data_IF_696848075230
#
_entry.id   IF_696848075230
#
_cell.length_a   1.000
_cell.length_b   1.000
_cell.length_c   1.000
_cell.angle_alpha   90.00
_cell.angle_beta   90.00
_cell.angle_gamma   90.00
#
_symmetry.space_group_name_H-M   'P 1'
#
loop_
_entity.id
_entity.type
_entity.pdbx_description
1 polymer ?
#
# COMPACT_ATOMS: atom_id res chain seq x y z
N UNK A 1 -1.79 5.39 -1.97
CA UNK A 1 -2.10 3.81 -3.43
C UNK A 1 -3.00 3.29 -2.42
N UNK A 2 -4.19 2.41 -3.21
CA UNK A 2 -5.31 1.37 -2.76
C UNK A 2 -4.42 0.35 -3.90
N UNK A 3 -4.32 -1.09 -3.54
CA UNK A 3 -4.34 -1.83 -4.27
C UNK A 3 -5.47 -3.14 -4.26
N UNK A 4 -6.15 -3.51 -5.30
CA UNK A 4 -7.50 -4.44 -5.00
C UNK A 4 -6.73 -5.77 -5.41
N UNK A 5 -6.70 -6.96 -4.44
CA UNK A 5 -6.56 -8.28 -4.82
C UNK A 5 -7.92 -9.15 -4.73
N UNK A 6 -8.28 -9.94 -5.52
CA UNK A 6 -8.79 -10.77 -5.56
C UNK A 6 -9.02 -12.38 -5.92
N UNK A 7 -9.38 -13.04 -5.41
CA UNK A 7 -9.73 -15.12 -5.37
C UNK A 7 -10.11 -14.83 -6.81
N UNK A 8 -11.21 -14.29 -6.73
CA UNK A 8 -12.58 -14.11 -8.37
C UNK A 8 -12.13 -13.53 -9.11
N UNK A 9 -11.23 -12.91 -9.73
CA UNK A 9 -11.00 -11.38 -10.57
C UNK A 9 -12.14 -11.72 -11.31
N UNK A 10 -13.32 -11.73 -12.01
CA UNK A 10 -14.39 -12.31 -13.17
C UNK A 10 -15.33 -11.93 -12.12
N UNK A 11 -15.45 -11.68 -10.86
CA UNK A 11 -16.49 -11.46 -10.01
C UNK A 11 -16.42 -10.07 -9.85
N UNK A 12 -17.85 -9.42 -9.90
CA UNK A 12 -18.08 -7.75 -9.68
C UNK A 12 -17.89 -7.48 -8.07
N UNK A 13 -16.99 -6.67 -7.57
CA UNK A 13 -16.61 -5.80 -6.38
C UNK A 13 -15.87 -6.66 -5.66
N UNK A 14 -15.36 -6.29 -4.72
CA UNK A 14 -14.87 -7.03 -3.29
C UNK A 14 -15.36 -7.92 -2.69
N UNK A 15 -14.99 -9.27 -2.29
CA UNK A 15 -16.09 -9.94 -1.65
C UNK A 15 -15.18 -10.35 -0.32
N UNK A 16 -15.87 -11.56 0.52
CA UNK A 16 -15.13 -11.98 1.58
C UNK A 16 -13.77 -12.99 0.59
N UNK A 17 -12.82 -12.58 1.50
CA UNK A 17 -11.27 -13.39 1.31
C UNK A 17 -10.26 -12.43 0.07
N UNK A 18 -11.15 -11.48 -0.45
CA UNK A 18 -10.29 -10.80 -0.88
C UNK A 18 -9.64 -9.81 -0.27
N UNK A 19 -9.19 -8.84 -0.76
CA UNK A 19 -8.24 -8.13 0.19
C UNK A 19 -7.67 -6.40 -0.68
N UNK A 20 -7.85 -5.80 0.17
CA UNK A 20 -7.12 -4.23 -0.31
C UNK A 20 -6.21 -3.49 0.66
N UNK A 21 -5.64 -3.25 -0.01
CA UNK A 21 -4.28 -2.70 0.33
C UNK A 21 -3.86 -1.26 0.22
N UNK A 22 -4.10 -0.58 0.96
CA UNK A 22 -3.65 0.92 1.31
C UNK A 22 -2.28 1.22 1.16
N UNK A 23 -1.77 1.96 0.84
CA UNK A 23 -0.11 2.32 0.89
C UNK A 23 -0.13 4.11 1.03
N UNK A 24 -0.73 4.60 2.55
CA UNK A 24 -0.82 6.08 2.59
C UNK A 24 0.68 6.53 2.49
N UNK A 25 0.77 7.95 1.60
CA UNK A 25 2.26 8.26 1.62
C UNK A 25 2.14 9.57 2.69
N UNK A 26 1.06 9.94 2.44
CA UNK A 26 0.55 11.90 3.00
C UNK A 26 -1.24 11.26 3.56
N UNK A 27 -1.42 12.13 4.55
CA UNK A 27 -2.74 11.76 5.12
C UNK A 27 -2.55 13.72 6.14
N UNK A 28 -3.63 13.73 6.49
CA UNK A 28 -3.89 15.06 7.52
C UNK A 28 -5.28 14.63 7.87
N UNK A 29 -5.39 14.87 9.71
CA UNK A 29 -6.43 15.20 10.15
C UNK A 29 -6.91 13.62 10.11
N UNK A 30 -6.86 12.02 9.40
CA UNK A 30 -7.25 10.94 9.05
C UNK A 30 -6.63 9.79 9.55
N UNK A 31 -7.24 8.90 10.02
CA UNK A 31 -6.78 7.81 10.85
C UNK A 31 -7.35 6.34 9.13
N UNK A 32 -6.58 5.47 9.39
CA UNK A 32 -6.88 4.45 8.38
C UNK A 32 -8.11 3.50 9.10
N UNK A 33 -8.37 2.84 8.47
CA UNK A 33 -9.59 1.93 9.05
C UNK A 33 -8.92 0.96 9.91
N UNK A 34 -9.78 0.36 10.94
CA UNK A 34 -9.36 -0.46 12.00
C UNK A 34 -8.37 -0.13 12.85
N UNK A 35 -7.59 -1.41 13.33
CA UNK A 35 -6.92 -0.81 14.54
C UNK A 35 -4.90 -1.50 13.84
N UNK A 36 -4.16 -0.35 14.64
CA UNK A 36 -2.72 -0.71 14.01
C UNK A 36 -2.59 -2.35 15.01
N UNK A 37 -1.62 -2.63 13.96
CA UNK A 37 -1.39 -4.41 14.20
C UNK A 37 0.09 -4.40 14.31
N UNK A 38 1.09 -3.80 13.36
CA UNK A 38 2.29 -3.93 13.66
C UNK A 38 3.06 -2.47 12.33
N UNK A 39 4.45 -2.62 13.67
CA UNK A 39 5.13 -2.17 12.63
C UNK A 39 6.29 -2.79 11.83
N UNK A 40 6.62 -1.49 10.43
CA UNK A 40 7.32 -2.49 9.52
C UNK A 40 8.21 -1.86 9.19
N UNK A 41 9.93 -2.29 8.78
CA UNK A 41 11.09 -1.36 8.07
C UNK A 41 11.04 -1.43 7.37
N UNK A 42 10.47 -0.49 6.47
CA UNK A 42 10.38 -0.38 4.95
C UNK A 42 11.32 0.37 4.10
N UNK A 43 12.17 -0.05 3.44
CA UNK A 43 13.37 0.62 1.85
C UNK A 43 11.90 1.96 1.46
N UNK A 44 12.44 3.25 1.25
CA UNK A 44 11.23 4.30 1.03
C UNK A 44 12.43 5.37 0.27
N UNK A 45 12.34 5.67 -0.65
CA UNK A 45 12.96 6.68 -1.43
C UNK A 45 12.42 8.12 -1.31
N UNK A 46 12.87 8.83 -0.14
CA UNK A 46 12.57 9.99 -0.07
C UNK A 46 13.67 10.86 -0.78
N UNK A 47 12.37 12.27 -1.33
CA UNK A 47 14.05 13.08 -2.17
C UNK A 47 15.25 12.48 -2.72
N UNK A 48 15.42 11.84 -3.32
CA UNK A 48 16.33 10.63 -3.77
C UNK A 48 17.28 10.19 -2.89
N UNK A 49 16.61 10.11 -1.31
CA UNK A 49 17.70 9.42 -0.85
C UNK A 49 16.79 8.02 -0.06
N UNK A 50 17.30 6.61 -0.28
CA UNK A 50 17.21 5.96 -0.23
C UNK A 50 17.21 5.71 1.52
N UNK A 51 16.18 5.45 1.98
CA UNK A 51 16.10 5.89 3.94
C UNK A 51 14.78 4.17 4.35
N UNK A 52 15.07 3.96 5.15
CA UNK A 52 14.15 2.79 5.93
C UNK A 52 13.27 3.56 7.21
N UNK A 53 12.19 3.55 6.44
CA UNK A 53 10.92 3.96 7.51
C UNK A 53 10.01 2.93 8.32
N UNK A 54 9.72 3.44 9.70
CA UNK A 54 8.95 2.42 10.42
C UNK A 54 7.97 2.65 9.93
N UNK A 55 7.10 1.99 9.01
CA UNK A 55 5.72 1.85 8.63
C UNK A 55 5.13 0.92 9.58
N UNK A 56 4.05 1.97 10.12
CA UNK A 56 3.00 1.41 10.56
C UNK A 56 1.77 0.36 9.91
N UNK A 57 1.73 -0.52 10.38
CA UNK A 57 0.22 -1.56 9.10
C UNK A 57 -1.20 -1.81 10.63
N UNK A 58 -1.79 -1.24 9.26
CA UNK A 58 -3.55 -1.17 10.59
C UNK A 58 -4.11 -2.37 9.52
N UNK A 59 -5.46 -3.02 10.35
CA UNK A 59 -6.10 -4.04 9.99
C UNK A 59 -7.57 -3.87 10.20
N UNK A 60 -8.29 -3.82 9.23
CA UNK A 60 -9.29 -3.92 9.31
C UNK A 60 -9.94 -5.29 8.93
N UNK A 61 -10.54 -6.16 9.76
CA UNK A 61 -11.25 -7.52 9.41
C UNK A 61 -11.93 -7.87 8.25
N UNK A 62 -12.87 -6.86 8.26
CA UNK A 62 -13.69 -7.35 7.35
C UNK A 62 -14.13 -5.71 6.94
N UNK A 63 -14.26 -5.41 5.69
CA UNK A 63 -15.52 -4.03 5.08
C UNK A 63 -16.21 -4.61 4.14
N UNK A 64 -17.64 -3.90 3.83
CA UNK A 64 -18.34 -3.99 3.67
C UNK A 64 -18.59 -5.50 2.90
N UNK A 65 -18.83 -6.26 1.73
CA UNK A 65 -18.96 -7.47 1.61
C UNK A 65 -17.81 -8.62 2.12
N UNK A 66 -16.93 -8.33 2.89
CA UNK A 66 -16.02 -8.99 4.12
C UNK A 66 -14.63 -9.20 3.68
N UNK A 67 -14.00 -8.45 2.58
CA UNK A 67 -12.96 -8.08 2.39
C UNK A 67 -12.39 -7.89 3.07
N UNK A 68 -10.95 -8.39 3.16
CA UNK A 68 -9.81 -7.75 4.23
C UNK A 68 -9.41 -6.29 4.00
N UNK A 69 -8.87 -5.16 5.05
CA UNK A 69 -8.49 -4.29 4.50
C UNK A 69 -7.44 -3.98 5.62
N UNK A 70 -6.12 -3.41 5.04
CA UNK A 70 -4.78 -3.54 5.22
C UNK A 70 -4.03 -2.12 4.48
N UNK A 71 -3.73 -1.17 6.04
CA UNK A 71 -3.41 0.02 5.51
C UNK A 71 -1.66 0.12 5.95
N UNK A 72 -1.23 0.82 5.14
CA UNK A 72 0.85 1.33 5.56
C UNK A 72 0.64 2.19 6.01
N UNK A 73 1.33 3.12 6.82
CA UNK A 73 1.09 4.35 7.12
C UNK A 73 2.73 4.77 7.31
N UNK A 74 3.50 5.69 6.89
CA UNK A 74 4.86 5.95 7.27
C UNK A 74 4.86 6.66 8.87
N UNK A 75 5.81 6.84 9.65
CA UNK A 75 5.76 7.58 10.84
C UNK A 75 5.33 8.98 10.97
N UNK A 76 5.64 9.51 9.87
CA UNK A 76 5.10 10.65 9.47
C UNK A 76 4.73 11.05 8.15
N UNK A 77 3.63 12.30 7.48
CA UNK A 77 3.45 12.31 6.05
C UNK A 77 4.17 12.66 5.00
N UNK A 78 4.59 11.89 4.15
CA UNK A 78 5.47 12.05 3.16
C UNK A 78 5.10 13.28 2.13
N UNK A 79 6.83 13.57 1.83
CA UNK A 79 6.22 14.70 1.12
C UNK A 79 7.06 15.32 -0.80
N UNK A 80 6.99 15.58 -1.77
CA UNK A 80 7.75 15.13 -2.79
C UNK A 80 8.32 14.38 -3.48
N UNK A 81 9.10 14.14 -3.50
CA UNK A 81 9.36 12.55 -4.41
C UNK A 81 9.49 11.70 -3.68
N UNK A 82 8.50 10.46 -3.95
CA UNK A 82 8.57 9.37 -3.07
C UNK A 82 8.80 8.27 -4.10
N UNK A 83 9.44 6.95 -3.48
CA UNK A 83 9.53 5.61 -4.55
C UNK A 83 9.20 4.98 -3.02
N UNK A 84 8.37 3.35 -3.80
CA UNK A 84 8.08 2.66 -2.49
C UNK A 84 7.93 1.23 -3.53
N UNK A 85 8.69 0.30 -3.04
CA UNK A 85 8.26 -1.14 -3.80
C UNK A 85 6.48 -1.78 -3.14
N UNK A 86 5.46 -1.47 -3.94
CA UNK A 86 4.21 -1.74 -3.92
C UNK A 86 4.20 -3.19 -4.20
N UNK A 87 5.11 -4.46 -4.69
CA UNK A 87 5.08 -5.35 -4.50
C UNK A 87 4.84 -5.72 -2.80
N UNK A 88 6.23 -5.27 -2.26
CA UNK A 88 6.84 -5.47 -0.61
C UNK A 88 5.47 -5.30 0.22
N UNK A 89 4.85 -4.44 0.06
CA UNK A 89 3.35 -3.99 1.01
C UNK A 89 2.26 -4.96 0.65
N UNK A 90 2.21 -5.66 -0.69
CA UNK A 90 1.07 -6.61 -0.70
C UNK A 90 2.15 -8.18 -0.29
N UNK A 91 3.19 -8.12 0.22
CA UNK A 91 3.81 -9.52 1.40
C UNK A 91 3.65 -9.01 2.19
N UNK A 92 4.20 -7.98 2.79
CA UNK A 92 3.47 -7.47 4.44
C UNK A 92 2.27 -7.47 4.51
N UNK A 93 1.32 -7.12 3.38
CA UNK A 93 -0.33 -7.48 4.02
C UNK A 93 -0.64 -9.20 4.04
N UNK A 94 -0.24 -9.69 3.03
CA UNK A 94 -0.31 -11.03 3.50
C UNK A 94 0.39 -11.80 4.82
N UNK A 95 1.37 -11.08 4.62
CA UNK A 95 2.09 -11.51 6.59
C UNK A 95 1.49 -11.23 7.79
N UNK A 96 0.50 -9.82 7.59
CA UNK A 96 -0.34 -9.12 8.81
C UNK A 96 -1.64 -10.46 8.57
N UNK A 97 -2.02 -11.03 7.97
CA UNK A 97 -3.66 -11.72 7.42
C UNK A 97 -3.04 -13.39 7.70
N UNK A 98 -2.20 -13.86 7.51
CA UNK A 98 -1.55 -15.03 8.00
C UNK A 98 -1.32 -14.86 9.53
N UNK A 99 -0.80 -13.81 10.47
CA UNK A 99 -0.40 -13.72 11.73
C UNK A 99 -1.85 -13.08 12.53
N UNK A 100 -2.21 -12.54 11.63
CA UNK A 100 -3.92 -12.00 12.53
C UNK A 100 -5.25 -12.51 12.19
N UNK A 101 -5.54 -13.41 11.42
CA UNK A 101 -6.27 -13.62 10.92
C UNK A 101 -6.54 -15.43 10.59
N UNK A 102 -5.57 -15.92 10.57
CA UNK A 102 -4.67 -17.38 10.19
C UNK A 102 -4.80 -17.57 8.94
N UNK A 103 -4.80 -16.65 7.57
CA UNK A 103 -4.63 -17.31 6.42
C UNK A 103 -3.55 -17.98 6.15
N UNK A 104 -4.04 -19.19 5.02
CA UNK A 104 -2.85 -19.63 4.63
C UNK A 104 -1.95 -19.04 3.43
N UNK A 105 -0.65 -19.29 3.84
CA UNK A 105 0.08 -18.39 2.43
C UNK A 105 -0.46 -19.12 0.91
N UNK A 106 -0.78 -20.40 0.40
CA UNK A 106 -1.15 -20.58 -0.47
C UNK A 106 -2.61 -19.53 -0.89
N UNK A 107 -3.43 -18.85 0.12
CA UNK A 107 -4.49 -18.22 -0.07
C UNK A 107 -4.18 -16.83 -0.39
N UNK A 108 -2.87 -16.13 0.32
CA UNK A 108 -2.46 -14.96 0.04
C UNK A 108 -1.66 -15.20 -1.19
N UNK A 109 -1.03 -16.24 -2.12
CA UNK A 109 -0.33 -16.18 -3.10
C UNK A 109 -1.13 -16.66 -4.54
N UNK A 110 -2.59 -17.12 -4.23
CA UNK A 110 -3.49 -17.34 -5.50
C UNK A 110 -4.36 -16.07 -5.37
N UNK A 111 -3.95 -14.75 -4.68
CA UNK A 111 -4.67 -13.37 -5.26
C UNK A 111 -4.23 -13.00 -6.79
N UNK A 112 -5.10 -12.59 -7.09
CA UNK A 112 -5.22 -11.42 -8.46
C UNK A 112 -4.62 -10.30 -8.03
N UNK A 113 -4.27 -9.44 -8.36
CA UNK A 113 -3.94 -7.97 -7.98
C UNK A 113 -4.44 -7.19 -9.38
N UNK A 114 -5.45 -6.62 -9.41
CA UNK A 114 -6.43 -6.08 -10.16
C UNK A 114 -6.48 -5.00 -10.50
N UNK A 115 -5.96 -3.46 -9.79
CA UNK A 115 -5.50 -2.40 -9.90
C UNK A 115 -4.39 -1.74 -8.76
N UNK A 116 -4.10 -0.99 -9.27
CA UNK A 116 -3.06 0.00 -9.04
C UNK A 116 -3.90 1.28 -8.32
N UNK A 117 -3.80 2.01 -7.90
CA UNK A 117 -4.54 3.57 -7.78
C UNK A 117 -4.23 4.61 -7.16
N UNK A 118 -3.62 5.03 -7.89
CA UNK A 118 -2.71 6.77 -6.94
C UNK A 118 -4.29 7.82 -6.99
N UNK A 119 -4.31 8.14 -5.89
CA UNK A 119 -5.54 9.35 -5.68
C UNK A 119 -5.18 10.00 -4.30
N UNK A 120 -6.35 10.60 -3.81
CA UNK A 120 -6.64 11.21 -2.75
C UNK A 120 -8.13 10.77 -1.94
N UNK A 121 -7.98 10.34 -0.71
CA UNK A 121 -9.17 10.04 -0.11
C UNK A 121 -9.83 11.69 0.30
N UNK A 122 -10.84 11.83 0.70
CA UNK A 122 -11.32 12.73 1.33
C UNK A 122 -12.84 12.20 1.89
N UNK A 123 -12.97 12.69 3.55
CA UNK A 123 -13.42 12.49 4.61
C UNK A 123 -14.73 13.39 4.24
N UNK A 124 -16.19 13.03 4.54
CA UNK A 124 -17.17 13.83 4.30
C UNK A 124 -16.96 15.13 4.96
N UNK A 125 -17.23 16.51 4.60
CA UNK A 125 -17.14 17.27 5.17
C UNK A 125 -17.74 18.29 4.61
N UNK A 126 -18.90 19.25 4.91
CA UNK A 126 -19.53 20.39 4.87
C UNK A 126 -18.83 21.14 3.70
N UNK A 127 -17.56 21.15 3.57
CA UNK A 127 -16.68 21.83 2.36
C UNK A 127 -15.69 20.95 2.61
N UNK A 128 -15.10 20.54 1.41
CA UNK A 128 -13.84 20.17 0.78
C UNK A 128 -12.98 20.95 -0.29
N UNK A 129 -12.20 21.59 0.20
CA UNK A 129 -11.28 21.52 -0.67
C UNK A 129 -10.03 21.09 -0.56
N UNK A 130 -9.53 20.38 -1.83
CA UNK A 130 -8.46 19.35 -1.82
C UNK A 130 -7.59 20.16 -3.11
N UNK A 131 -6.17 20.32 -3.16
CA UNK A 131 -5.35 20.59 -4.43
C UNK A 131 -4.39 19.75 -4.03
N UNK A 132 -3.87 19.19 -5.27
CA UNK A 132 -2.21 18.42 -5.52
C UNK A 132 -1.84 18.37 -7.07
N UNK A 133 -0.77 18.46 -7.37
CA UNK A 133 0.15 17.93 -8.90
C UNK A 133 0.90 16.69 -8.50
N UNK A 134 1.03 16.34 -9.92
CA UNK A 134 1.68 15.55 -9.80
C UNK A 134 2.64 15.50 -11.13
N UNK A 135 3.82 16.08 -10.81
CA UNK A 135 4.34 16.43 -11.88
C UNK A 135 5.34 15.15 -12.28
N UNK A 136 5.78 13.98 -11.98
CA UNK A 136 6.27 12.96 -12.63
C UNK A 136 4.94 11.87 -11.92
N UNK A 137 4.99 10.26 -12.67
CA UNK A 137 4.79 9.32 -12.87
C UNK A 137 5.01 8.38 -13.28
N UNK A 138 6.16 7.55 -12.39
CA UNK A 138 6.96 5.84 -13.05
C UNK A 138 6.17 5.14 -12.09
N UNK A 139 5.95 3.90 -12.95
CA UNK A 139 5.84 2.47 -12.86
C UNK A 139 6.69 1.34 -12.92
N UNK A 140 7.39 1.09 -12.40
CA UNK A 140 8.63 -0.11 -12.64
C UNK A 140 8.07 -1.41 -12.57
N UNK A 141 8.24 -2.37 -12.96
CA UNK A 141 8.11 -3.72 -13.25
C UNK A 141 9.99 -4.59 -13.18
N UNK A 142 10.22 -5.05 -12.12
CA UNK A 142 11.39 -5.38 -11.90
C UNK A 142 10.86 -7.07 -11.62
N UNK A 143 12.27 -8.08 -12.30
CA UNK A 143 12.04 -9.16 -12.15
C UNK A 143 12.72 -10.12 -10.99
N UNK A 144 11.29 -10.52 -10.60
CA UNK A 144 11.50 -10.61 -8.47
C UNK A 144 12.43 -11.29 -8.14
N UNK A 145 14.07 -10.83 -9.11
CA UNK A 145 14.98 -11.39 -8.29
C UNK A 145 15.73 -10.43 -7.70
N UNK A 146 15.65 -9.01 -8.47
CA UNK A 146 16.25 -8.00 -8.04
C UNK A 146 15.91 -7.80 -6.70
N UNK A 147 16.64 -7.37 -5.47
CA UNK A 147 16.57 -6.87 -4.60
C UNK A 147 15.87 -5.36 -4.45
N UNK A 148 14.78 -5.49 -3.35
CA UNK A 148 14.21 -4.15 -3.01
C UNK A 148 14.66 -2.74 -3.19
N UNK A 149 15.88 -2.77 -2.46
CA UNK A 149 16.35 -1.83 -2.62
C UNK A 149 17.23 -1.28 -3.93
N UNK A 150 18.10 -2.09 -4.28
CA UNK A 150 18.44 -1.69 -5.81
C UNK A 150 17.63 -1.83 -6.79
N UNK A 151 16.41 -2.05 -6.89
CA UNK A 151 15.36 -1.32 -7.66
C UNK A 151 15.14 0.28 -7.24
N UNK A 152 15.08 0.14 -6.04
CA UNK A 152 14.67 1.72 -5.59
C UNK A 152 15.91 2.72 -5.51
N UNK A 153 16.89 1.75 -5.58
CA UNK A 153 18.07 2.82 -6.24
C UNK A 153 18.56 3.31 -7.59
N UNK A 154 18.01 2.44 -8.61
CA UNK A 154 18.31 2.32 -9.63
C UNK A 154 16.91 3.52 -10.26
N UNK A 155 15.45 3.69 -9.46
CA UNK A 155 14.75 4.74 -9.90
C UNK A 155 14.80 5.66 -9.30
N UNK A 156 15.32 5.89 -8.05
CA UNK A 156 16.21 7.51 -7.64
C UNK A 156 17.25 7.90 -8.89
N UNK A 157 18.25 6.85 -9.24
CA UNK A 157 19.55 7.23 -10.12
C UNK A 157 19.28 7.71 -11.61
N UNK A 158 17.89 7.66 -11.88
CA UNK A 158 17.17 7.89 -13.44
C UNK A 158 16.68 9.26 -13.01
N UNK A 159 16.98 10.01 -12.47
CA UNK A 159 16.44 10.67 -11.87
C UNK A 159 17.59 12.25 -11.70
N UNK A 160 18.50 12.08 -12.09
CA UNK A 160 19.78 12.82 -12.43
C UNK A 160 19.66 13.20 -13.94
#
# INVERSE_FOLDING_TARGET
>A
YDLWLKRRPDTSGAKQGDMEVMVWLHWRNATPAGIPVKVFEVPTVVNGKLEKLNWSAWLQRSVGEGWAYIAFTPPEPLSGEVAVDLSHFVNLAGQVLREELGWAQETVDNLHLMSVELGSEVFFSRSISLSWRLDRYLLYAFHPWVKQEEALLEVAAEKR
#
